data_IF_304643229669
#
_entry.id   IF_304643229669
#
_cell.length_a   1.000
_cell.length_b   1.000
_cell.length_c   1.000
_cell.angle_alpha   90.00
_cell.angle_beta   90.00
_cell.angle_gamma   90.00
#
_symmetry.space_group_name_H-M   'P 1'
#
loop_
_entity.id
_entity.type
_entity.pdbx_description
1 polymer ?
#
# COMPACT_ATOMS: atom_id res chain seq x y z
N UNK A 1 -17.06 -18.31 19.86
CA UNK A 1 -17.54 -17.69 20.68
C UNK A 1 -16.44 -17.04 22.06
N UNK A 2 -16.19 -15.46 21.59
CA UNK A 2 -15.74 -14.58 22.28
C UNK A 2 -16.00 -13.69 22.92
N UNK A 3 -16.30 -14.19 24.82
CA UNK A 3 -16.93 -12.86 25.40
C UNK A 3 -16.05 -11.54 25.52
N UNK A 4 -16.38 -10.68 24.96
CA UNK A 4 -16.04 -9.11 25.84
C UNK A 4 -17.06 -8.27 26.73
N UNK A 5 -16.65 -8.56 27.67
CA UNK A 5 -17.36 -7.82 29.20
C UNK A 5 -18.03 -6.67 29.16
N UNK A 6 -19.33 -6.01 29.10
CA UNK A 6 -19.58 -4.89 28.80
C UNK A 6 -19.09 -4.27 30.12
N UNK A 7 -18.28 -3.09 30.22
CA UNK A 7 -18.02 -2.16 31.39
C UNK A 7 -19.56 -1.11 31.35
N UNK A 8 -19.84 -1.80 32.25
CA UNK A 8 -21.31 -0.66 32.90
C UNK A 8 -20.85 0.14 33.80
N UNK A 9 -20.63 1.83 33.52
CA UNK A 9 -20.54 2.65 34.80
C UNK A 9 -21.73 3.28 34.79
N UNK A 10 -23.02 3.36 35.49
CA UNK A 10 -23.75 4.33 35.86
C UNK A 10 -23.23 6.09 36.65
N UNK A 11 -24.50 6.73 36.46
CA UNK A 11 -23.86 7.92 37.06
C UNK A 11 -23.56 9.40 37.41
N UNK A 12 -24.15 10.41 36.67
CA UNK A 12 -23.89 11.77 36.93
C UNK A 12 -23.02 11.86 36.49
N UNK A 13 -23.16 13.53 35.91
CA UNK A 13 -22.83 14.56 35.61
C UNK A 13 -21.10 14.93 35.89
N UNK A 14 -20.46 15.81 34.54
CA UNK A 14 -19.28 16.43 34.87
C UNK A 14 -17.99 15.66 34.68
N UNK A 15 -17.38 15.54 33.78
CA UNK A 15 -16.59 16.02 32.69
C UNK A 15 -16.32 15.21 31.24
N UNK A 16 -16.15 16.37 30.46
CA UNK A 16 -15.74 16.19 28.56
C UNK A 16 -15.23 15.21 28.57
N UNK A 17 -14.93 13.92 28.83
CA UNK A 17 -13.79 13.05 28.04
C UNK A 17 -13.95 12.34 26.92
N UNK A 18 -12.47 13.37 26.36
CA UNK A 18 -12.41 13.11 24.46
C UNK A 18 -12.75 11.38 24.76
N UNK A 19 -13.22 11.73 23.94
CA UNK A 19 -13.67 10.17 23.20
C UNK A 19 -12.65 9.66 22.03
N UNK A 20 -11.50 9.48 21.53
CA UNK A 20 -10.27 9.57 21.53
C UNK A 20 -10.81 8.15 20.24
N UNK A 21 -11.94 7.53 20.24
CA UNK A 21 -11.93 6.03 19.95
C UNK A 21 -13.46 6.26 19.66
N UNK A 22 -13.71 5.95 18.99
CA UNK A 22 -15.25 5.16 18.07
C UNK A 22 -15.83 3.87 17.39
N UNK A 23 -15.60 2.68 18.07
CA UNK A 23 -15.73 1.88 16.99
C UNK A 23 -17.19 2.01 16.74
N UNK A 24 -17.35 2.12 15.70
CA UNK A 24 -18.49 2.09 14.81
C UNK A 24 -18.80 1.22 14.23
N UNK A 25 -20.09 0.42 13.48
CA UNK A 25 -20.48 -0.55 13.13
C UNK A 25 -19.37 -1.32 12.15
N UNK A 26 -19.05 -0.36 11.59
CA UNK A 26 -18.03 -0.21 9.78
C UNK A 26 -16.83 -0.30 10.22
N UNK A 27 -15.66 -0.38 11.18
CA UNK A 27 -14.51 -0.65 11.12
C UNK A 27 -13.79 0.42 12.40
N UNK A 28 -12.57 0.99 11.95
CA UNK A 28 -11.36 1.45 12.71
C UNK A 28 -11.91 2.79 12.22
N UNK A 29 -12.32 3.95 13.52
CA UNK A 29 -11.98 5.31 12.71
C UNK A 29 -11.04 6.07 13.90
N UNK A 30 -9.98 7.01 13.38
CA UNK A 30 -9.65 6.97 14.35
C UNK A 30 -9.72 8.90 14.06
N UNK A 31 -9.89 9.98 15.20
CA UNK A 31 -9.92 11.61 14.92
C UNK A 31 -8.99 12.39 15.37
N UNK A 32 -8.24 12.47 15.02
CA UNK A 32 -6.91 13.23 15.24
C UNK A 32 -7.53 14.89 15.52
N UNK A 33 -7.99 15.14 17.07
CA UNK A 33 -7.93 16.32 17.15
C UNK A 33 -6.61 17.46 17.33
N UNK A 34 -6.83 18.36 16.94
CA UNK A 34 -5.95 19.85 17.26
C UNK A 34 -5.47 20.06 18.47
N UNK A 35 -4.05 19.81 18.95
CA UNK A 35 -3.63 19.83 20.18
C UNK A 35 -2.85 21.17 20.37
N UNK A 36 -3.43 21.77 21.39
CA UNK A 36 -2.56 23.23 21.76
C UNK A 36 -1.70 23.49 23.09
N UNK A 37 -0.98 23.74 23.36
CA UNK A 37 -0.08 23.64 24.71
C UNK A 37 -0.24 24.94 25.49
N UNK A 38 -0.95 26.03 24.90
CA UNK A 38 -1.16 27.03 25.67
C UNK A 38 -3.13 27.43 25.37
N UNK A 39 -3.61 28.13 26.60
CA UNK A 39 -4.76 28.77 26.29
C UNK A 39 -4.84 29.71 25.23
N UNK A 40 -3.77 30.34 25.02
CA UNK A 40 -3.37 31.09 23.99
C UNK A 40 -3.25 30.41 22.51
N UNK A 41 -4.16 30.31 22.00
CA UNK A 41 -3.85 29.65 20.81
C UNK A 41 -2.98 30.33 19.65
N UNK A 42 -2.80 31.58 20.13
CA UNK A 42 -1.43 32.40 19.40
C UNK A 42 -0.07 32.17 19.27
N UNK A 43 0.01 31.88 20.42
CA UNK A 43 1.77 31.51 20.72
C UNK A 43 2.19 29.77 20.38
N UNK A 44 3.23 29.85 19.77
CA UNK A 44 3.27 28.39 19.87
C UNK A 44 4.47 28.12 20.67
N UNK A 45 4.86 26.36 21.47
CA UNK A 45 5.78 26.14 20.50
C UNK A 45 5.89 24.94 21.56
N UNK A 46 5.69 24.08 20.81
CA UNK A 46 5.66 22.66 21.45
C UNK A 46 5.45 21.27 20.03
N UNK A 47 5.91 20.71 19.61
CA UNK A 47 5.48 19.95 18.13
C UNK A 47 4.50 18.67 19.14
N UNK A 48 3.71 18.83 19.19
CA UNK A 48 2.96 17.70 19.37
C UNK A 48 2.20 17.15 17.92
N UNK A 49 2.93 16.36 17.59
CA UNK A 49 2.46 15.49 16.80
C UNK A 49 1.97 14.04 17.01
N UNK A 50 0.40 14.04 16.54
CA UNK A 50 -0.17 12.62 16.85
C UNK A 50 0.81 11.40 16.66
N UNK A 51 0.95 10.04 17.06
CA UNK A 51 1.36 8.75 16.52
C UNK A 51 0.89 7.73 16.62
N UNK A 52 0.00 7.60 15.03
CA UNK A 52 -0.30 6.11 15.16
C UNK A 52 0.58 4.98 15.00
N UNK A 53 0.45 3.77 15.49
CA UNK A 53 1.08 2.53 14.70
C UNK A 53 0.45 1.54 14.52
N UNK A 54 0.09 1.07 13.52
CA UNK A 54 -1.31 -0.49 13.09
C UNK A 54 0.15 -1.50 13.10
N UNK A 55 0.60 -2.16 13.73
CA UNK A 55 1.54 -3.62 13.81
C UNK A 55 1.26 -4.55 13.68
N UNK A 56 1.72 -5.40 12.73
CA UNK A 56 1.66 -6.97 12.51
C UNK A 56 -0.09 -7.69 13.00
N UNK A 57 -1.12 -6.76 12.48
CA UNK A 57 -2.35 -6.52 12.65
C UNK A 57 -3.12 -7.77 11.61
N UNK A 58 -4.04 -8.59 12.03
CA UNK A 58 -4.61 -9.13 10.70
C UNK A 58 -6.19 -8.64 10.75
N UNK A 59 -6.55 -8.10 9.95
CA UNK A 59 -8.03 -7.76 9.67
C UNK A 59 -8.81 -8.85 8.60
N UNK A 60 -9.83 -9.90 9.03
CA UNK A 60 -10.02 -10.95 7.91
C UNK A 60 -11.26 -11.17 8.06
N UNK A 61 -12.23 -11.16 6.88
CA UNK A 61 -13.58 -11.33 6.73
C UNK A 61 -14.68 -10.41 7.24
N UNK A 62 -14.13 -9.63 7.46
CA UNK A 62 -14.90 -8.46 8.01
C UNK A 62 -16.17 -7.70 7.07
N UNK A 63 -17.03 -7.61 7.33
CA UNK A 63 -18.15 -6.86 6.85
C UNK A 63 -18.33 -5.17 7.16
N UNK A 64 -18.60 -5.03 5.90
CA UNK A 64 -18.86 -3.21 5.78
C UNK A 64 -17.32 -2.74 6.62
N UNK A 65 -16.13 -3.22 6.70
CA UNK A 65 -14.65 -2.57 7.27
C UNK A 65 -14.45 -1.34 6.70
N UNK A 66 -14.02 -0.30 6.74
CA UNK A 66 -13.29 0.69 6.71
C UNK A 66 -12.36 1.08 8.04
N UNK A 67 -11.08 1.23 7.32
CA UNK A 67 -10.33 1.87 8.64
C UNK A 67 -10.31 3.71 7.62
N UNK A 68 -10.17 4.31 8.75
CA UNK A 68 -10.30 6.08 8.66
C UNK A 68 -9.43 6.62 9.90
N UNK A 69 -8.18 7.58 9.58
CA UNK A 69 -7.24 8.15 10.05
C UNK A 69 -7.37 9.94 9.83
N UNK A 70 -8.20 10.43 10.71
CA UNK A 70 -8.96 12.03 9.90
C UNK A 70 -8.12 12.97 11.13
N UNK A 71 -8.05 14.04 10.69
CA UNK A 71 -7.97 15.20 11.77
C UNK A 71 -6.55 15.91 11.40
N UNK A 72 -5.43 15.87 12.53
CA UNK A 72 -4.66 17.15 12.69
C UNK A 72 -3.09 16.05 12.11
N UNK A 73 -2.00 17.07 12.54
CA UNK A 73 -0.82 16.49 12.00
C UNK A 73 -0.45 15.03 12.64
N UNK A 74 -0.07 14.03 12.30
CA UNK A 74 0.68 12.87 12.58
C UNK A 74 1.76 12.18 12.12
N UNK A 75 2.41 11.27 12.95
CA UNK A 75 3.19 10.11 11.90
C UNK A 75 2.85 8.81 12.35
N UNK A 76 1.65 8.67 11.24
CA UNK A 76 1.27 6.99 10.82
C UNK A 76 2.18 6.17 10.44
N UNK A 77 2.60 4.95 10.97
CA UNK A 77 2.67 3.50 10.67
C UNK A 77 1.88 2.36 10.62
N UNK A 78 1.52 2.12 9.15
CA UNK A 78 0.81 1.31 9.42
C UNK A 78 2.23 0.00 8.60
N UNK A 79 2.40 -1.40 8.97
CA UNK A 79 3.40 -2.20 9.14
C UNK A 79 3.18 -3.72 9.02
N UNK A 80 3.64 -4.70 8.25
CA UNK A 80 3.37 -5.93 8.83
C UNK A 80 2.33 -6.48 8.88
N UNK A 81 0.86 -5.45 8.07
CA UNK A 81 -0.88 -5.94 8.52
C UNK A 81 -1.06 -6.59 7.28
N UNK A 82 -2.16 -7.71 7.93
CA UNK A 82 -2.93 -8.28 6.54
C UNK A 82 -4.58 -7.87 6.58
N UNK A 83 -5.05 -7.67 5.25
CA UNK A 83 -6.30 -7.01 5.21
C UNK A 83 -6.77 -7.95 4.27
N UNK A 84 -7.74 -9.44 4.76
CA UNK A 84 -7.80 -10.37 3.90
C UNK A 84 -9.22 -10.57 3.77
N UNK A 85 -9.56 -10.63 2.35
CA UNK A 85 -11.35 -10.99 2.26
C UNK A 85 -12.48 -9.87 3.27
N UNK A 86 -12.02 -8.62 3.44
CA UNK A 86 -12.61 -7.70 4.09
C UNK A 86 -13.81 -7.21 3.04
N UNK A 87 -15.01 -7.03 3.15
CA UNK A 87 -16.14 -6.22 2.72
C UNK A 87 -15.95 -5.00 3.02
N UNK A 88 -15.92 -3.96 1.96
CA UNK A 88 -15.50 -2.28 2.13
C UNK A 88 -16.98 -1.95 2.53
N UNK A 89 -17.56 -1.03 2.70
CA UNK A 89 -18.84 -0.56 3.75
C UNK A 89 -19.90 0.10 2.70
N UNK A 90 -21.03 -0.69 2.38
CA UNK A 90 -22.25 -0.31 1.53
C UNK A 90 -22.48 1.33 1.97
N UNK A 91 -22.02 2.20 0.78
CA UNK A 91 -23.27 3.16 1.19
C UNK A 91 -24.21 3.06 0.78
N UNK A 92 -25.23 3.31 1.84
CA UNK A 92 -26.81 3.45 1.27
C UNK A 92 -27.18 4.63 0.45
N UNK A 93 -27.68 3.96 -0.61
CA UNK A 93 -28.12 5.29 -1.30
C UNK A 93 -29.59 5.80 -0.49
N UNK A 94 -29.66 7.50 -0.34
CA UNK A 94 -30.40 8.16 0.69
C UNK A 94 -29.53 8.79 1.19
N UNK A 95 -28.27 8.22 2.06
CA UNK A 95 -27.52 9.21 2.87
C UNK A 95 -26.34 10.23 1.85
N UNK A 96 -26.66 11.15 1.71
CA UNK A 96 -25.95 12.05 0.79
C UNK A 96 -24.39 12.67 1.45
N UNK A 97 -24.03 11.64 1.95
CA UNK A 97 -22.92 12.23 2.95
C UNK A 97 -21.22 11.40 2.85
N UNK A 98 -21.50 10.05 2.54
CA UNK A 98 -20.30 9.14 2.64
C UNK A 98 -20.13 8.92 0.98
N UNK A 99 -19.23 9.81 0.82
CA UNK A 99 -18.60 10.26 -1.17
C UNK A 99 -17.22 9.03 -1.00
N UNK A 100 -17.15 8.13 0.20
CA UNK A 100 -15.69 7.29 -0.11
C UNK A 100 -16.24 5.92 0.27
N UNK A 101 -16.44 5.25 -0.44
CA UNK A 101 -16.42 3.53 -0.22
C UNK A 101 -15.01 3.13 -0.16
N UNK A 102 -14.13 2.51 0.84
CA UNK A 102 -13.02 2.43 0.62
C UNK A 102 -12.66 1.68 1.70
N UNK A 103 -11.20 0.83 1.72
CA UNK A 103 -10.59 0.05 2.42
C UNK A 103 -9.65 0.96 3.58
N UNK A 104 -8.60 1.43 3.02
CA UNK A 104 -8.15 2.61 4.18
C UNK A 104 -7.65 4.27 3.71
N UNK A 105 -8.26 4.59 4.68
CA UNK A 105 -8.05 6.26 4.59
C UNK A 105 -7.54 6.88 5.18
N UNK A 106 -6.40 7.79 4.84
CA UNK A 106 -5.97 9.07 5.94
C UNK A 106 -6.45 10.56 4.78
N UNK A 107 -7.18 11.43 5.49
CA UNK A 107 -7.67 12.06 5.27
C UNK A 107 -7.04 13.28 6.22
N UNK A 108 -7.79 14.97 5.89
CA UNK A 108 -7.14 16.37 7.26
C UNK A 108 -5.91 16.74 6.56
N UNK A 109 -5.15 16.89 7.70
CA UNK A 109 -3.78 18.08 7.97
C UNK A 109 -2.68 16.77 7.24
N UNK A 110 -1.85 17.51 6.28
CA UNK A 110 -0.24 16.86 6.02
C UNK A 110 0.03 15.67 7.11
N UNK A 111 0.89 14.65 6.31
CA UNK A 111 1.35 13.66 7.23
C UNK A 111 2.38 13.04 6.68
N UNK A 112 3.26 12.70 7.81
CA UNK A 112 4.38 11.76 7.98
C UNK A 112 3.63 10.06 7.82
N UNK A 113 4.02 9.55 6.72
CA UNK A 113 2.90 8.67 6.38
C UNK A 113 4.23 7.58 6.07
N UNK A 114 4.17 5.85 6.68
CA UNK A 114 4.82 5.15 6.28
C UNK A 114 4.13 3.81 6.51
N UNK A 115 4.19 3.23 5.05
CA UNK A 115 2.90 1.93 4.57
C UNK A 115 4.19 0.73 4.26
N UNK A 116 4.27 -0.27 4.99
CA UNK A 116 5.31 -1.13 5.00
C UNK A 116 5.38 -2.52 5.08
N UNK A 117 5.27 -3.46 4.18
CA UNK A 117 5.16 -4.75 4.21
C UNK A 117 3.63 -5.26 4.17
N UNK A 118 2.54 -4.65 4.05
CA UNK A 118 1.27 -4.94 4.37
C UNK A 118 0.43 -5.65 3.35
N UNK A 119 0.14 -6.55 3.21
CA UNK A 119 -0.81 -7.08 2.33
C UNK A 119 -2.18 -7.06 2.46
N UNK A 120 -2.56 -6.27 1.22
CA UNK A 120 -4.22 -5.78 0.75
C UNK A 120 -4.39 -7.17 -0.40
N UNK A 121 -5.36 -8.51 0.37
CA UNK A 121 -5.74 -9.85 -0.54
C UNK A 121 -6.92 -9.81 -0.67
N UNK A 122 -7.87 -9.64 -2.30
CA UNK A 122 -8.96 -10.34 -1.92
C UNK A 122 -9.86 -9.51 -1.09
N UNK A 123 -10.08 -8.46 -0.89
CA UNK A 123 -11.10 -7.28 -0.27
C UNK A 123 -12.26 -7.10 -1.46
N UNK A 124 -13.24 -7.41 -1.09
CA UNK A 124 -14.34 -6.44 -2.08
C UNK A 124 -15.47 -5.59 -1.74
N UNK A 125 -16.07 -5.35 -3.08
CA UNK A 125 -16.90 -4.28 -3.35
C UNK A 125 -16.22 -2.45 -2.47
N UNK A 126 -15.00 -2.60 -2.68
CA UNK A 126 -14.43 -1.32 -2.52
C UNK A 126 -14.20 -0.15 -3.73
N UNK A 127 -14.71 0.74 -3.59
CA UNK A 127 -14.08 1.87 -4.35
C UNK A 127 -13.07 2.14 -4.52
N UNK A 128 -12.01 2.30 -3.62
CA UNK A 128 -10.76 2.51 -3.74
C UNK A 128 -9.82 1.05 -2.31
N UNK A 129 -8.91 1.09 -2.51
CA UNK A 129 -7.98 0.29 -1.12
C UNK A 129 -7.53 0.75 -0.38
N UNK A 130 -6.64 1.84 -0.89
CA UNK A 130 -5.86 3.26 0.27
C UNK A 130 -5.62 4.59 -0.75
N UNK A 131 -6.17 5.43 0.46
CA UNK A 131 -6.50 7.08 -0.13
C UNK A 131 -5.92 7.52 0.83
N UNK A 132 -5.04 8.60 0.57
CA UNK A 132 -4.16 9.45 1.57
C UNK A 132 -4.47 10.59 0.80
N UNK A 133 -5.28 11.52 1.47
CA UNK A 133 -5.87 12.92 1.46
C UNK A 133 -5.20 13.93 1.84
N UNK A 134 -4.50 14.89 1.62
CA UNK A 134 -3.79 16.29 2.29
C UNK A 134 -5.40 17.03 2.00
N UNK A 135 -5.95 17.62 2.84
CA UNK A 135 -7.09 18.77 2.81
C UNK A 135 -6.09 19.92 3.34
N UNK A 136 -5.05 20.08 4.06
CA UNK A 136 -4.69 21.43 4.68
C UNK A 136 -3.11 20.95 4.93
N UNK A 137 -2.01 22.10 4.89
CA UNK A 137 -0.13 21.93 4.81
C UNK A 137 -0.19 22.14 6.17
N UNK A 138 0.57 21.21 6.78
CA UNK A 138 1.40 21.62 8.31
C UNK A 138 2.29 22.78 8.06
N UNK A 139 2.06 23.41 9.15
CA UNK A 139 3.27 25.23 9.11
C UNK A 139 4.44 24.71 8.99
N UNK A 140 4.83 23.54 9.81
CA UNK A 140 6.11 23.16 10.07
C UNK A 140 7.17 22.08 9.08
N UNK A 141 8.50 22.70 8.79
CA UNK A 141 8.98 22.09 7.47
C UNK A 141 9.23 20.23 8.08
N UNK A 142 8.97 19.88 8.92
CA UNK A 142 9.22 18.31 9.07
C UNK A 142 8.68 17.54 8.40
N UNK A 143 9.04 17.42 7.19
CA UNK A 143 8.78 16.75 6.28
C UNK A 143 10.06 15.04 5.92
N UNK A 144 9.67 14.83 7.18
CA UNK A 144 10.13 13.29 7.30
C UNK A 144 9.61 12.44 5.64
N UNK A 145 10.05 12.01 5.18
CA UNK A 145 9.43 11.32 3.73
C UNK A 145 8.71 10.25 4.00
N UNK A 146 7.64 10.50 3.56
CA UNK A 146 6.31 9.89 3.59
C UNK A 146 6.85 8.31 2.32
N UNK A 147 6.17 6.87 2.73
CA UNK A 147 6.90 6.21 1.84
C UNK A 147 6.31 4.88 1.84
N UNK A 148 5.64 4.36 1.15
CA UNK A 148 5.04 3.10 0.89
C UNK A 148 6.29 2.37 -0.17
N UNK A 149 6.24 1.29 0.92
CA UNK A 149 7.26 -0.21 0.17
C UNK A 149 6.98 -1.57 0.16
N UNK A 150 7.21 -2.35 -0.49
CA UNK A 150 6.74 -3.92 -0.05
C UNK A 150 5.69 -4.59 0.81
N UNK A 151 4.62 -3.30 -0.03
CA UNK A 151 3.08 -3.87 -0.13
C UNK A 151 2.72 -4.50 -0.99
N UNK A 152 1.75 -5.60 -0.93
CA UNK A 152 1.03 -6.43 -2.07
C UNK A 152 -0.24 -5.88 -1.62
N UNK A 153 -0.68 -5.93 -3.18
CA UNK A 153 -2.10 -5.21 -3.75
C UNK A 153 -2.73 -5.87 -4.51
N UNK A 154 -3.41 -7.31 -4.35
CA UNK A 154 -3.50 -8.28 -5.06
C UNK A 154 -5.14 -8.63 -5.09
N UNK A 155 -6.00 -8.90 -6.19
CA UNK A 155 -7.03 -9.32 -6.67
C UNK A 155 -7.95 -8.73 -5.71
N UNK A 156 -7.60 -7.66 -5.21
CA UNK A 156 -8.61 -6.51 -4.79
C UNK A 156 -10.17 -6.09 -5.77
N UNK A 157 -11.28 -6.68 -5.35
CA UNK A 157 -12.52 -6.02 -6.29
C UNK A 157 -12.50 -4.53 -6.34
N UNK A 158 -12.40 -3.95 -6.88
CA UNK A 158 -12.37 -2.23 -6.86
C UNK A 158 -13.67 -2.31 -8.25
N UNK A 159 -13.77 -1.20 -7.92
CA UNK A 159 -14.96 -0.69 -9.28
C UNK A 159 -16.52 -1.44 -8.96
N UNK A 160 -16.81 -2.49 -8.28
CA UNK A 160 -17.76 -3.47 -8.31
C UNK A 160 -19.37 -2.45 -8.17
N UNK A 161 -19.61 -1.33 -8.55
CA UNK A 161 -21.16 -0.80 -8.27
C UNK A 161 -22.10 -1.37 -9.42
N UNK A 162 -22.52 -2.80 -9.01
CA UNK A 162 -23.79 -3.99 -9.69
C UNK A 162 -24.78 -2.94 -10.12
N UNK A 163 -25.23 -1.83 -10.07
CA UNK A 163 -25.88 -0.80 -11.29
C UNK A 163 -25.71 0.30 -11.86
N UNK A 164 -24.17 0.11 -11.80
CA UNK A 164 -23.74 1.66 -12.91
C UNK A 164 -23.23 0.35 -14.02
N UNK A 165 -23.55 -0.37 -14.64
CA UNK A 165 -22.52 -1.26 -15.48
C UNK A 165 -22.76 -0.59 -16.65
N UNK A 166 -22.73 0.17 -17.27
CA UNK A 166 -22.78 0.88 -18.25
C UNK A 166 -22.53 2.62 -18.22
N UNK A 167 -22.16 3.01 -17.00
CA UNK A 167 -22.01 4.69 -17.06
C UNK A 167 -20.67 5.34 -16.68
N UNK A 168 -20.04 6.10 -17.29
CA UNK A 168 -18.44 6.57 -16.98
C UNK A 168 -18.16 7.06 -15.54
N UNK A 169 -17.80 5.69 -14.91
CA UNK A 169 -17.15 5.74 -13.73
C UNK A 169 -16.01 6.82 -13.35
N UNK A 170 -16.45 7.70 -12.80
CA UNK A 170 -15.18 8.66 -12.85
C UNK A 170 -14.33 8.42 -12.29
N UNK A 171 -12.88 8.68 -12.90
CA UNK A 171 -11.48 7.70 -12.64
C UNK A 171 -11.22 8.26 -10.68
N UNK A 172 -12.01 9.46 -10.58
CA UNK A 172 -11.37 10.04 -9.44
C UNK A 172 -12.40 9.20 -8.09
N UNK A 173 -13.39 8.38 -8.56
CA UNK A 173 -14.19 7.31 -7.31
C UNK A 173 -13.84 6.24 -7.28
N UNK A 174 -13.02 5.74 -7.83
CA UNK A 174 -12.60 4.08 -8.35
C UNK A 174 -11.32 3.62 -8.65
N UNK A 175 -10.55 3.28 -8.00
CA UNK A 175 -8.67 3.02 -7.71
C UNK A 175 -8.27 2.17 -6.82
N UNK A 176 -7.44 1.27 -6.81
CA UNK A 176 -6.67 0.71 -5.85
C UNK A 176 -5.82 1.67 -4.97
N UNK A 177 -5.18 2.69 -5.28
CA UNK A 177 -3.82 3.63 -4.55
C UNK A 177 -4.36 5.25 -5.12
N UNK A 178 -4.78 6.33 -4.36
CA UNK A 178 -5.14 7.72 -5.06
C UNK A 178 -4.13 8.16 -4.02
N UNK A 179 -3.37 9.40 -3.91
CA UNK A 179 -2.75 10.64 -3.34
C UNK A 179 -3.50 11.71 -4.11
N UNK A 180 -3.84 12.41 -2.96
CA UNK A 180 -4.53 13.56 -3.35
C UNK A 180 -4.57 14.97 -2.07
N UNK A 181 -4.73 16.01 -2.91
CA UNK A 181 -4.53 17.26 -2.55
C UNK A 181 -2.49 17.05 -1.80
N UNK A 182 -2.58 18.39 -0.48
CA UNK A 182 -1.17 18.46 0.04
C UNK A 182 -0.06 17.52 0.24
N UNK A 183 -0.97 15.84 0.41
CA UNK A 183 -0.47 14.93 0.16
C UNK A 183 0.86 14.45 -0.65
N UNK A 184 2.33 14.38 -0.55
CA UNK A 184 3.03 13.57 -1.13
C UNK A 184 3.58 11.97 -0.39
N UNK A 185 3.70 11.18 -1.53
CA UNK A 185 4.45 10.44 -1.16
C UNK A 185 5.42 9.15 -1.89
N UNK A 186 6.59 8.98 -1.70
CA UNK A 186 7.56 7.71 -2.73
C UNK A 186 6.96 6.21 -2.43
N UNK A 187 6.51 5.94 -3.83
CA UNK A 187 5.86 4.87 -3.92
C UNK A 187 7.05 3.71 -4.94
N UNK A 188 7.01 2.62 -4.24
CA UNK A 188 8.42 2.05 -4.66
C UNK A 188 8.26 0.49 -4.13
N UNK A 189 9.18 -0.33 -4.54
CA UNK A 189 9.07 -2.03 -4.44
C UNK A 189 7.71 -2.49 -4.10
N UNK A 190 6.50 -2.17 -4.64
CA UNK A 190 4.82 -2.85 -3.75
C UNK A 190 4.42 -3.69 -5.51
N UNK A 191 3.61 -4.57 -4.87
CA UNK A 191 2.59 -5.51 -6.20
C UNK A 191 1.88 -4.47 -6.12
N UNK A 192 1.02 -4.31 -7.15
CA UNK A 192 -0.33 -3.88 -8.13
C UNK A 192 -0.48 -4.59 -9.15
N UNK A 193 -1.87 -5.52 -8.72
CA UNK A 193 -2.30 -6.78 -9.29
C UNK A 193 -3.56 -7.00 -8.79
N UNK A 194 -4.00 -5.93 -8.96
CA UNK A 194 -5.77 -5.60 -9.12
C UNK A 194 -6.63 -5.66 -10.34
N UNK A 195 -5.93 -5.32 -11.34
CA UNK A 195 -6.54 -4.91 -12.69
C UNK A 195 -6.08 -6.31 -13.76
N UNK A 196 -5.53 -6.81 -13.44
CA UNK A 196 -4.76 -8.29 -13.94
C UNK A 196 -6.02 -9.00 -14.83
N UNK A 197 -7.18 -8.91 -13.89
CA UNK A 197 -7.99 -10.20 -14.32
C UNK A 197 -9.52 -9.40 -14.98
N UNK A 198 -9.40 -7.67 -15.17
CA UNK A 198 -10.72 -7.28 -15.75
C UNK A 198 -10.01 -6.94 -17.24
N UNK A 199 -11.04 -7.35 -18.19
CA UNK A 199 -10.87 -7.52 -19.55
C UNK A 199 -10.45 -6.19 -20.21
N UNK A 200 -9.59 -5.54 -20.54
CA UNK A 200 -10.09 -4.03 -21.36
C UNK A 200 -11.31 -3.73 -21.53
N UNK A 201 -12.06 -4.65 -22.24
CA UNK A 201 -13.08 -4.05 -22.93
C UNK A 201 -14.42 -3.80 -21.98
N UNK A 202 -14.18 -4.21 -20.74
CA UNK A 202 -15.60 -4.13 -19.87
C UNK A 202 -15.80 -3.24 -18.96
N UNK A 203 -14.28 -2.82 -18.40
CA UNK A 203 -14.78 -1.63 -17.02
C UNK A 203 -13.05 -1.14 -16.89
N UNK A 204 -12.99 0.76 -16.37
CA UNK A 204 -11.81 1.24 -16.34
C UNK A 204 -11.54 0.89 -15.23
N UNK A 205 -10.19 -0.02 -14.97
CA UNK A 205 -9.27 -0.24 -13.28
C UNK A 205 -7.82 0.51 -13.73
N UNK A 206 -8.05 1.30 -12.21
CA UNK A 206 -6.52 2.24 -12.34
C UNK A 206 -6.16 1.49 -10.70
N UNK A 207 -4.90 1.30 -11.10
CA UNK A 207 -3.86 0.88 -9.82
C UNK A 207 -3.70 2.31 -9.26
N UNK A 208 -3.36 3.54 -9.75
CA UNK A 208 -2.67 4.03 -9.13
C UNK A 208 -3.39 5.56 -9.76
N UNK A 209 -3.88 6.96 -9.25
CA UNK A 209 -4.29 7.83 -9.15
C UNK A 209 -3.75 9.01 -8.25
N UNK A 210 -3.37 10.30 -8.83
CA UNK A 210 -2.49 11.58 -8.23
C UNK A 210 -2.89 12.81 -8.44
N UNK A 211 -3.83 13.29 -7.34
CA UNK A 211 -3.88 14.96 -7.93
C UNK A 211 -3.19 15.73 -6.75
N UNK A 212 -1.76 15.59 -6.13
CA UNK A 212 -1.23 16.68 -5.88
C UNK A 212 -1.22 18.29 -5.78
N UNK A 213 -1.65 18.36 -5.34
CA UNK A 213 -1.83 20.16 -4.98
C UNK A 213 -0.37 20.40 -4.47
N UNK A 214 0.30 21.29 -5.19
CA UNK A 214 2.37 22.30 -5.33
C UNK A 214 2.15 22.95 -5.83
N UNK A 215 2.96 24.14 -5.16
CA UNK A 215 3.17 25.60 -5.85
C UNK A 215 3.97 25.21 -7.34
N UNK A 216 4.91 24.55 -7.40
CA UNK A 216 5.61 23.43 -8.57
C UNK A 216 4.78 23.38 -9.56
N UNK A 217 5.02 22.91 -10.90
CA UNK A 217 4.15 23.38 -11.66
C UNK A 217 5.44 22.40 -13.11
N UNK A 218 5.46 21.13 -13.47
CA UNK A 218 4.23 19.86 -13.17
C UNK A 218 4.97 19.67 -11.45
N UNK A 219 3.69 19.13 -11.11
CA UNK A 219 4.24 17.88 -9.84
C UNK A 219 3.91 16.65 -10.01
N UNK A 220 5.32 16.12 -9.56
CA UNK A 220 5.39 14.24 -9.89
C UNK A 220 5.49 13.68 -8.65
N UNK A 221 4.46 12.49 -8.70
CA UNK A 221 4.41 11.78 -7.97
C UNK A 221 5.24 10.59 -8.23
N UNK A 222 6.60 9.92 -7.22
CA UNK A 222 7.49 9.09 -7.31
C UNK A 222 6.62 7.92 -7.26
N UNK A 223 6.64 6.68 -8.39
CA UNK A 223 6.09 5.68 -8.26
C UNK A 223 6.60 4.53 -9.04
N UNK A 224 8.23 4.79 -8.92
CA UNK A 224 9.57 3.54 -9.42
C UNK A 224 9.36 3.09 -8.75
N UNK A 225 10.15 1.48 -9.67
CA UNK A 225 10.06 0.36 -9.34
C UNK A 225 9.32 -0.52 -8.59
N UNK A 226 8.34 -0.64 -8.98
CA UNK A 226 7.06 -1.39 -8.34
C UNK A 226 6.47 -2.46 -10.04
N UNK A 227 6.25 -3.04 -9.31
CA UNK A 227 5.44 -4.25 -10.27
C UNK A 227 3.44 -4.15 -10.56
N UNK A 228 3.54 -4.00 -11.71
CA UNK A 228 2.04 -3.91 -11.84
C UNK A 228 1.40 -4.71 -12.90
N UNK A 229 1.18 -6.25 -12.58
CA UNK A 229 0.89 -6.78 -13.14
C UNK A 229 1.75 -7.82 -14.69
N UNK A 230 1.99 -6.20 -15.19
CA UNK A 230 2.96 -6.53 -16.81
C UNK A 230 3.68 -6.03 -16.92
N UNK A 231 4.60 -6.36 -18.02
CA UNK A 231 5.42 -5.55 -18.70
C UNK A 231 5.33 -4.76 -20.19
N UNK A 232 4.24 -4.81 -20.34
CA UNK A 232 3.68 -3.80 -21.44
C UNK A 232 3.70 -2.47 -21.02
N UNK A 233 4.28 -1.70 -21.52
CA UNK A 233 3.83 -0.14 -20.62
C UNK A 233 2.89 0.81 -21.53
N UNK A 234 2.50 0.25 -22.40
CA UNK A 234 1.16 0.30 -22.79
C UNK A 234 0.34 0.16 -21.99
N UNK A 235 0.15 -0.94 -21.39
CA UNK A 235 -0.94 -1.94 -20.61
C UNK A 235 -0.63 -1.55 -18.70
N UNK A 236 0.51 -0.67 -18.90
CA UNK A 236 1.28 -0.22 -17.09
C UNK A 236 0.28 0.92 -17.39
N UNK A 237 0.41 1.85 -18.30
CA UNK A 237 -0.10 2.96 -18.34
C UNK A 237 -1.43 3.09 -18.54
N UNK A 238 -2.21 2.05 -18.91
CA UNK A 238 -3.49 2.20 -18.72
C UNK A 238 -3.95 2.21 -17.50
N UNK A 239 -3.18 1.15 -16.63
CA UNK A 239 -3.59 1.63 -15.22
C UNK A 239 -3.44 2.59 -14.37
N UNK A 240 -2.43 3.78 -14.86
CA UNK A 240 -2.35 4.80 -13.86
C UNK A 240 -2.85 6.19 -14.83
N UNK A 241 -3.88 6.88 -13.80
CA UNK A 241 -4.20 7.61 -14.06
C UNK A 241 -3.82 9.05 -13.75
N UNK A 242 -3.39 9.42 -14.55
CA UNK A 242 -2.14 11.12 -14.48
C UNK A 242 -2.58 12.30 -15.08
N UNK A 243 -1.33 12.76 -15.17
CA UNK A 243 -1.69 14.39 -15.72
C UNK A 243 -2.28 14.38 -17.66
N UNK A 244 -1.55 13.30 -18.32
CA UNK A 244 -1.60 13.22 -19.40
C UNK A 244 -3.34 12.43 -19.68
N UNK A 245 -3.94 12.16 -19.10
CA UNK A 245 -5.25 11.46 -19.08
C UNK A 245 -6.22 13.02 -18.90
N UNK A 246 -5.69 13.54 -17.80
CA UNK A 246 -5.97 15.10 -17.26
C UNK A 246 -5.34 16.73 -16.31
N UNK A 247 -5.33 17.05 -17.74
CA UNK A 247 -4.47 18.52 -16.92
C UNK A 247 -4.29 18.75 -15.25
N UNK A 248 -5.42 18.51 -14.65
CA UNK A 248 -5.35 18.18 -13.16
C UNK A 248 -4.96 17.69 -11.93
N UNK A 249 -4.16 16.63 -13.01
CA UNK A 249 -3.80 15.48 -12.09
C UNK A 249 -2.03 15.49 -12.26
N UNK A 250 -1.79 15.12 -10.96
CA UNK A 250 -0.01 14.73 -11.26
C UNK A 250 0.54 13.85 -11.85
N UNK A 251 2.05 14.26 -12.30
CA UNK A 251 2.50 13.49 -13.36
C UNK A 251 3.24 12.53 -12.20
N UNK A 252 3.05 11.10 -12.93
CA UNK A 252 3.29 10.03 -12.42
C UNK A 252 4.27 9.15 -12.76
N UNK A 253 5.67 9.15 -12.35
CA UNK A 253 6.78 9.00 -12.71
C UNK A 253 7.07 6.86 -12.17
N UNK A 254 6.79 5.86 -13.54
CA UNK A 254 6.62 4.84 -13.19
C UNK A 254 7.94 4.12 -13.66
N UNK A 255 8.84 5.07 -14.04
CA UNK A 255 9.72 4.97 -15.05
C UNK A 255 10.98 2.99 -13.97
N UNK A 256 11.66 2.16 -14.22
CA UNK A 256 12.38 1.30 -13.96
C UNK A 256 11.10 0.25 -13.10
N UNK A 257 10.29 0.01 -13.85
CA UNK A 257 9.31 -0.93 -13.11
C UNK A 257 9.36 -2.18 -13.28
N UNK A 258 9.18 -2.92 -12.21
CA UNK A 258 9.68 -4.59 -12.15
C UNK A 258 9.14 -5.26 -13.11
N UNK A 259 9.78 -6.58 -13.52
CA UNK A 259 8.95 -7.62 -14.70
C UNK A 259 8.19 -8.50 -13.71
N UNK A 260 9.11 -8.91 -12.83
CA UNK A 260 8.52 -9.57 -11.33
C UNK A 260 8.41 -8.72 -9.68
N UNK A 261 7.50 -9.57 -9.05
CA UNK A 261 7.39 -9.27 -7.88
C UNK A 261 8.61 -9.77 -7.10
N UNK A 262 8.75 -11.12 -7.27
CA UNK A 262 9.96 -11.92 -6.60
C UNK A 262 11.33 -11.14 -7.53
N UNK A 263 11.72 -10.66 -6.21
CA UNK A 263 13.36 -10.51 -6.18
C UNK A 263 14.27 -11.80 -6.39
N UNK A 264 14.69 -12.48 -7.56
CA UNK A 264 15.54 -13.33 -8.11
C UNK A 264 16.58 -13.01 -7.64
N UNK A 265 16.78 -13.66 -6.13
CA UNK A 265 18.43 -13.59 -5.42
C UNK A 265 19.75 -14.03 -6.80
N UNK A 266 19.98 -13.18 -7.03
CA UNK A 266 21.04 -13.65 -8.06
C UNK A 266 22.22 -14.08 -7.20
N UNK A 267 22.33 -15.24 -6.94
CA UNK A 267 23.81 -15.90 -5.91
C UNK A 267 24.76 -15.46 -7.58
N UNK A 268 25.68 -14.32 -7.34
CA UNK A 268 27.05 -14.57 -8.34
C UNK A 268 27.91 -15.37 -7.58
N UNK A 269 27.56 -16.87 -7.65
CA UNK A 269 29.50 -17.53 -7.50
C UNK A 269 29.86 -16.81 -7.87
N UNK A 270 31.04 -16.14 -7.15
CA UNK A 270 32.56 -15.71 -7.27
C UNK A 270 33.07 -17.24 -7.06
N UNK A 271 33.55 -17.49 -8.39
CA UNK A 271 34.51 -18.83 -8.39
C UNK A 271 36.24 -18.01 -7.55
N UNK A 272 35.68 -18.88 -6.26
CA UNK A 272 36.93 -18.75 -5.24
C UNK A 272 37.95 -19.55 -5.93
N UNK A 273 38.94 -18.63 -6.57
CA UNK A 273 40.46 -19.26 -7.31
C UNK A 273 41.02 -20.64 -6.61
N UNK A 274 41.47 -21.69 -7.41
CA UNK A 274 42.56 -22.67 -7.23
C UNK A 274 43.20 -22.35 -5.78
N UNK A 275 42.84 -23.29 -4.80
CA UNK A 275 44.24 -23.46 -3.74
C UNK A 275 43.98 -24.92 -4.07
N UNK A 276 45.80 -25.20 -4.21
CA UNK A 276 45.75 -26.67 -3.73
C UNK A 276 45.80 -27.38 -2.84
N UNK A 277 44.60 -28.56 -2.58
CA UNK A 277 44.73 -29.69 -1.95
C UNK A 277 44.32 -29.79 -0.03
N UNK A 278 43.06 -30.06 -0.23
CA UNK A 278 43.06 -30.48 1.52
C UNK A 278 41.62 -29.20 1.83
N UNK A 279 40.76 -28.95 1.45
CA UNK A 279 39.62 -29.00 2.03
C UNK A 279 38.14 -28.85 1.56
N UNK A 280 37.36 -30.19 1.67
CA UNK A 280 36.29 -30.24 0.82
C UNK A 280 35.09 -30.32 2.39
N UNK A 281 34.84 -28.94 2.79
CA UNK A 281 33.92 -28.36 3.58
C UNK A 281 32.47 -28.83 3.07
N UNK A 282 31.79 -29.98 3.20
CA UNK A 282 30.58 -30.20 2.81
C UNK A 282 29.63 -29.27 2.41
N UNK A 283 28.84 -29.18 1.47
CA UNK A 283 27.45 -28.02 1.35
C UNK A 283 26.36 -28.69 1.73
N UNK A 284 26.23 -30.08 2.11
CA UNK A 284 25.03 -31.09 2.01
C UNK A 284 24.77 -30.93 3.42
N UNK A 285 25.30 -29.81 4.26
CA UNK A 285 24.30 -29.66 5.49
C UNK A 285 23.10 -28.40 5.51
N UNK A 286 23.38 -27.58 4.55
CA UNK A 286 22.91 -26.12 4.31
C UNK A 286 21.04 -26.66 3.41
N UNK A 287 21.27 -27.49 2.97
CA UNK A 287 19.93 -27.94 1.99
C UNK A 287 18.63 -28.23 2.30
N UNK A 288 18.85 -28.32 3.86
CA UNK A 288 17.85 -29.31 4.66
C UNK A 288 16.47 -27.89 5.39
N UNK A 289 16.58 -27.07 4.59
CA UNK A 289 15.82 -25.85 5.76
C UNK A 289 15.12 -25.50 5.01
N UNK A 290 15.25 -24.97 3.44
CA UNK A 290 14.57 -24.40 2.57
C UNK A 290 13.24 -25.28 1.74
N UNK A 291 12.67 -26.50 2.34
CA UNK A 291 11.53 -26.60 1.65
C UNK A 291 10.32 -25.76 2.02
N UNK A 292 10.48 -24.90 0.69
CA UNK A 292 9.40 -24.38 0.05
C UNK A 292 9.59 -23.62 -1.42
N UNK A 293 9.32 -24.21 -2.79
CA UNK A 293 9.53 -23.79 -4.21
C UNK A 293 10.58 -22.98 -4.24
N UNK A 294 11.89 -23.36 -4.13
CA UNK A 294 12.58 -23.12 -5.31
C UNK A 294 13.03 -23.63 -6.36
N UNK A 295 13.08 -23.48 -7.65
CA UNK A 295 13.70 -24.08 -9.10
C UNK A 295 15.04 -24.17 -9.20
N UNK A 296 16.03 -24.67 -8.59
CA UNK A 296 17.03 -24.35 -8.69
C UNK A 296 18.00 -24.75 -10.28
N UNK A 297 18.07 -24.35 -11.13
CA UNK A 297 18.41 -24.86 -12.85
C UNK A 297 19.73 -25.39 -12.39
N UNK A 298 20.17 -26.23 -11.89
CA UNK A 298 21.61 -26.86 -11.99
C UNK A 298 22.13 -27.39 -13.88
N UNK A 299 23.03 -26.72 -14.26
CA UNK A 299 23.80 -26.73 -15.20
C UNK A 299 25.21 -27.59 -15.21
N UNK A 300 25.03 -29.17 -15.27
CA UNK A 300 25.78 -29.96 -15.44
C UNK A 300 26.53 -29.94 -16.45
N UNK A 301 27.93 -29.33 -16.43
CA UNK A 301 29.05 -29.17 -17.65
C UNK A 301 29.82 -30.80 -17.52
N UNK A 302 29.21 -31.57 -18.73
CA UNK A 302 29.99 -33.31 -19.07
C UNK A 302 31.08 -32.12 -19.79
N UNK A 303 32.59 -32.74 -19.57
CA UNK A 303 33.58 -32.96 -20.30
C UNK A 303 33.87 -34.25 -21.04
N UNK A 304 33.67 -34.25 -22.37
CA UNK A 304 33.86 -35.20 -23.02
C UNK A 304 35.59 -35.20 -23.34
N UNK A 305 36.32 -36.12 -22.61
CA UNK A 305 37.50 -36.67 -22.88
C UNK A 305 37.35 -37.92 -24.19
N UNK A 306 37.74 -37.50 -25.47
CA UNK A 306 38.30 -38.10 -26.61
C UNK A 306 39.59 -38.42 -26.57
N UNK A 307 40.19 -39.44 -26.52
CA UNK A 307 40.98 -40.25 -27.68
C UNK A 307 42.57 -39.25 -27.68
N UNK A 308 43.45 -39.96 -27.46
CA UNK A 308 45.08 -40.66 -28.17
C UNK A 308 45.66 -42.00 -28.11
N UNK A 309 46.06 -42.50 -28.76
CA UNK A 309 46.68 -43.89 -28.83
C UNK A 309 48.25 -43.47 -29.04
N UNK A 310 48.91 -44.52 -28.24
CA UNK A 310 50.35 -44.70 -28.83
C UNK A 310 50.67 -46.07 -28.70
N UNK A 311 50.70 -47.18 -29.60
CA UNK A 311 52.37 -47.99 -29.52
C UNK A 311 52.98 -48.11 -28.49
N UNK A 312 53.67 -48.84 -27.91
CA UNK A 312 54.07 -50.77 -28.55
C UNK A 312 53.25 -51.48 -27.55
#
# INVERSE_FOLDING_TARGET
>A
MVYLFPFSSSSSSVAAAFRMFKTFQHGLQFYLPFISNEFNWRYESGIINHQISLLHNQFNFNKNFHLQISGYTAKLKIENNQFLENYCQNVLLGEKQISENGLVQSCGMEREIILLENSFLRNKNCSYIIQLKGESQSRDLVTLQSYMKKNILQDNEICMNSEKRFQFVNPWECYTMGVFGTQNITIRYNSFENCKSISVNSRPCYELIARIQSIQIPNFLDAQQNYWASSNITEIRQHIFDFNQWNSFSLINFNNYLTSFHVSIHFVFVECMKFPKFLVICLSSLIKILNHMITIILWYCFKTVTQESVVI
#
